data_IF_126580776111
#
_entry.id   IF_126580776111
#
_cell.length_a   1.000
_cell.length_b   1.000
_cell.length_c   1.000
_cell.angle_alpha   90.00
_cell.angle_beta   90.00
_cell.angle_gamma   90.00
#
_symmetry.space_group_name_H-M   'P 1'
#
loop_
_entity.id
_entity.type
_entity.pdbx_description
1 polymer ?
#
# COMPACT_ATOMS: atom_id res chain seq x y z
N UNK A 1 21.96 16.36 13.54
CA UNK A 1 21.39 15.13 12.65
C UNK A 1 21.44 14.06 13.66
N UNK A 2 20.27 13.76 13.50
CA UNK A 2 19.45 12.45 14.20
C UNK A 2 19.95 11.01 13.48
N UNK A 3 20.72 10.65 13.44
CA UNK A 3 20.38 9.29 12.63
C UNK A 3 19.52 8.41 13.59
N UNK A 4 17.92 8.45 13.03
CA UNK A 4 17.43 7.41 13.48
C UNK A 4 17.77 6.23 12.63
N UNK A 5 18.28 5.44 13.52
CA UNK A 5 18.62 4.27 12.80
C UNK A 5 17.64 3.23 13.18
N UNK A 6 16.65 3.39 12.10
CA UNK A 6 15.46 2.79 11.63
C UNK A 6 15.72 1.03 11.12
N UNK A 7 15.70 0.10 11.67
CA UNK A 7 16.42 -1.18 11.42
C UNK A 7 15.21 -1.84 10.38
N UNK A 8 15.51 -2.85 9.52
CA UNK A 8 14.55 -3.40 8.23
C UNK A 8 12.94 -3.93 8.99
N UNK A 9 12.92 -3.95 10.38
CA UNK A 9 11.60 -3.89 11.21
C UNK A 9 10.51 -3.12 11.16
N UNK A 10 11.19 -1.91 11.42
CA UNK A 10 10.49 -0.89 11.66
C UNK A 10 9.93 -0.22 10.41
N UNK A 11 10.25 -0.41 9.17
CA UNK A 11 9.75 -0.19 7.84
C UNK A 11 8.10 -0.59 7.93
N UNK A 12 8.57 -2.17 8.04
CA UNK A 12 6.91 -3.27 8.03
C UNK A 12 5.87 -2.39 8.57
N UNK A 13 6.16 -1.68 10.03
CA UNK A 13 5.33 -1.17 10.85
C UNK A 13 5.02 0.38 10.33
N UNK A 14 5.26 1.31 9.08
CA UNK A 14 5.02 1.88 8.82
C UNK A 14 4.14 1.76 7.75
N UNK A 15 2.93 2.91 7.89
CA UNK A 15 2.14 2.95 6.56
C UNK A 15 2.92 3.07 5.22
N UNK A 16 3.73 3.50 5.21
CA UNK A 16 4.87 4.05 3.45
C UNK A 16 5.43 2.31 3.59
N UNK A 17 5.87 1.85 4.15
CA UNK A 17 6.49 0.44 4.24
C UNK A 17 5.41 -0.83 3.98
N UNK A 18 4.24 -0.81 4.51
CA UNK A 18 3.36 -1.59 4.11
C UNK A 18 2.49 -1.36 2.99
N UNK A 19 2.59 0.29 2.23
CA UNK A 19 1.98 0.83 1.16
C UNK A 19 3.12 0.06 0.00
N UNK A 20 4.52 0.14 0.10
CA UNK A 20 5.68 -0.15 -0.37
C UNK A 20 5.23 -2.10 -0.87
N UNK A 21 5.36 -2.69 0.03
CA UNK A 21 4.95 -4.10 0.49
C UNK A 21 3.63 -4.69 -0.73
N UNK A 22 3.06 -3.77 -0.43
CA UNK A 22 1.36 -4.32 -0.93
C UNK A 22 1.55 -3.90 -2.50
N UNK A 23 2.43 -3.29 -2.93
CA UNK A 23 2.57 -2.28 -4.29
C UNK A 23 3.74 -3.85 -5.25
N UNK A 24 4.55 -4.16 -3.87
CA UNK A 24 5.14 -4.97 -4.71
C UNK A 24 4.82 -6.29 -4.68
N UNK A 25 4.01 -6.88 -3.97
CA UNK A 25 3.08 -8.23 -4.08
C UNK A 25 1.83 -8.07 -4.57
N UNK A 26 1.44 -7.19 -5.14
CA UNK A 26 0.69 -6.70 -6.33
C UNK A 26 1.46 -6.82 -7.40
N UNK A 27 2.16 -6.18 -7.63
CA UNK A 27 3.11 -5.96 -9.20
C UNK A 27 3.49 -7.59 -9.89
N UNK A 28 4.33 -8.39 -8.21
CA UNK A 28 4.40 -10.13 -8.89
C UNK A 28 3.20 -10.88 -8.78
N UNK A 29 2.10 -10.85 -8.01
CA UNK A 29 0.52 -11.22 -8.57
C UNK A 29 0.65 -10.74 -10.25
N UNK A 30 0.26 -9.88 -10.85
CA UNK A 30 -0.16 -9.82 -11.72
C UNK A 30 0.42 -10.05 -13.12
N UNK A 31 1.94 -10.12 -12.80
CA UNK A 31 2.96 -10.60 -13.65
C UNK A 31 1.96 -12.13 -13.79
N UNK A 32 1.91 -13.42 -13.22
CA UNK A 32 1.83 -14.31 -12.94
C UNK A 32 0.43 -14.76 -12.99
N UNK A 33 -0.46 -14.35 -12.96
CA UNK A 33 -2.16 -13.98 -13.09
C UNK A 33 -2.59 -13.18 -13.98
N UNK A 34 -3.29 -14.26 -15.24
CA UNK A 34 -3.94 -13.19 -15.99
C UNK A 34 -5.08 -12.71 -15.79
N UNK A 35 -5.90 -14.01 -14.82
CA UNK A 35 -6.97 -12.44 -14.20
C UNK A 35 -7.06 -11.03 -13.59
N UNK A 36 -5.61 -11.39 -12.71
CA UNK A 36 -5.21 -9.27 -12.74
C UNK A 36 -5.24 -8.77 -13.62
N UNK A 37 -4.87 -8.84 -14.74
CA UNK A 37 -4.53 -7.73 -15.99
C UNK A 37 -6.05 -7.91 -16.27
N UNK A 38 -6.87 -8.42 -16.46
CA UNK A 38 -8.81 -7.78 -16.42
C UNK A 38 -9.54 -8.09 -15.59
N UNK A 39 -8.48 -7.07 -14.05
CA UNK A 39 -9.28 -7.69 -12.97
C UNK A 39 -10.50 -8.07 -12.01
N UNK A 40 -10.33 -9.42 -12.71
CA UNK A 40 -11.45 -10.37 -12.61
C UNK A 40 -10.68 -11.68 -11.01
N UNK A 41 -9.73 -10.94 -11.22
CA UNK A 41 -8.79 -11.73 -9.91
C UNK A 41 -8.76 -11.06 -7.92
N UNK A 42 -9.61 -11.95 -7.87
CA UNK A 42 -10.40 -11.50 -5.85
C UNK A 42 -8.91 -11.10 -5.11
N UNK A 43 -7.95 -12.15 -5.32
CA UNK A 43 -6.74 -11.52 -4.81
C UNK A 43 -6.20 -10.67 -4.89
N UNK A 44 -6.07 -10.41 -6.34
CA UNK A 44 -5.88 -9.16 -6.79
C UNK A 44 -6.31 -7.69 -6.48
N UNK A 45 -7.98 -8.22 -6.36
CA UNK A 45 -8.80 -6.83 -5.88
C UNK A 45 -8.37 -6.59 -4.48
N UNK A 46 -8.44 -7.75 -3.39
CA UNK A 46 -8.27 -7.59 -2.07
C UNK A 46 -6.71 -6.60 -2.04
N UNK A 47 -5.42 -6.76 -2.68
CA UNK A 47 -4.26 -6.15 -2.73
C UNK A 47 -4.31 -4.67 -3.25
N UNK A 48 -5.01 -4.35 -4.22
CA UNK A 48 -5.91 -3.12 -4.79
C UNK A 48 -6.53 -2.20 -3.19
N UNK A 49 -7.43 -2.87 -2.76
CA UNK A 49 -8.42 -2.13 -1.83
C UNK A 49 -7.03 -1.90 -0.45
N UNK A 50 -6.47 -3.00 0.36
CA UNK A 50 -5.22 -2.95 1.10
C UNK A 50 -4.37 -1.59 0.65
N UNK A 51 -4.06 -1.69 -0.93
CA UNK A 51 -3.25 -0.49 -0.98
C UNK A 51 -3.97 0.91 -1.07
N UNK A 52 -5.02 0.87 -0.92
CA UNK A 52 -5.89 2.48 -1.27
C UNK A 52 -5.99 2.44 0.29
N UNK A 53 -6.39 1.84 1.00
CA UNK A 53 -6.68 1.90 2.29
C UNK A 53 -5.32 2.90 3.23
N UNK A 54 -4.32 2.16 2.74
CA UNK A 54 -3.02 2.35 3.18
C UNK A 54 -3.20 3.85 2.60
N UNK A 55 -2.86 3.94 1.11
CA UNK A 55 -2.60 5.33 1.18
C UNK A 55 -3.53 6.32 1.33
N UNK A 56 -4.72 5.90 2.10
CA UNK A 56 -5.65 7.01 2.58
C UNK A 56 -5.17 7.12 3.84
N UNK A 57 -4.61 6.70 4.66
CA UNK A 57 -4.28 7.01 6.05
C UNK A 57 -2.69 8.17 5.51
N UNK A 58 -1.83 7.59 4.88
CA UNK A 58 -0.77 8.39 4.39
C UNK A 58 -1.13 9.81 4.07
N UNK A 59 -2.25 10.12 3.44
CA UNK A 59 -2.47 11.63 2.70
C UNK A 59 -3.09 12.18 4.08
N UNK A 60 -3.45 11.97 5.32
CA UNK A 60 -4.20 12.42 6.13
C UNK A 60 -5.46 12.60 6.40
N UNK A 61 -6.34 13.22 6.64
CA UNK A 61 -7.91 14.09 6.93
C UNK A 61 -7.23 15.02 6.02
N UNK A 62 -8.24 15.35 5.13
CA UNK A 62 -8.88 16.44 4.34
C UNK A 62 -9.28 17.78 5.48
N UNK A 63 -8.41 18.77 5.53
CA UNK A 63 -8.95 19.65 6.07
C UNK A 63 -10.23 19.82 6.08
N UNK A 64 -11.30 20.80 6.86
CA UNK A 64 -12.08 20.89 7.33
C UNK A 64 -12.42 22.27 6.05
N UNK A 65 -13.80 22.01 5.32
CA UNK A 65 -13.50 23.54 4.57
C UNK A 65 -14.51 24.56 5.38
N UNK A 66 -14.41 26.05 5.55
CA UNK A 66 -14.67 26.81 6.28
C UNK A 66 -15.94 27.08 5.43
N UNK A 67 -17.03 27.02 6.23
CA UNK A 67 -18.33 27.56 5.86
C UNK A 67 -18.61 29.31 5.92
#
# INVERSE_FOLDING_TARGET
MTSSDSGPAVWLFSPEGAAHLLDGLLRAHTLGCVGCRTEACEEGARMRRALRAVRTVLKGPEPPVPL
#
